data_IF_423711501170
#
_entry.id   IF_423711501170
#
_cell.length_a   1.000
_cell.length_b   1.000
_cell.length_c   1.000
_cell.angle_alpha   90.00
_cell.angle_beta   90.00
_cell.angle_gamma   90.00
#
_symmetry.space_group_name_H-M   'P 1'
#
loop_
_entity.id
_entity.type
_entity.pdbx_description
1 polymer ?
#
# COMPACT_ATOMS: atom_id res chain seq x y z
N UNK A 1 -12.32 5.87 -21.29
CA UNK A 1 -12.29 7.05 -20.63
C UNK A 1 -11.08 7.19 -19.31
N UNK A 2 -11.36 6.24 -18.47
CA UNK A 2 -10.78 6.04 -16.94
C UNK A 2 -9.18 6.09 -17.18
N UNK A 3 -8.89 5.21 -17.68
CA UNK A 3 -7.09 5.06 -18.40
C UNK A 3 -6.41 6.08 -18.44
N UNK A 4 -7.38 6.98 -19.49
CA UNK A 4 -6.53 8.06 -20.04
C UNK A 4 -6.71 8.94 -19.26
N UNK A 5 -7.51 9.32 -18.80
CA UNK A 5 -7.15 10.40 -17.57
C UNK A 5 -6.45 9.57 -16.03
N UNK A 6 -6.29 8.65 -15.96
CA UNK A 6 -5.01 8.32 -15.01
C UNK A 6 -3.80 8.84 -15.84
N UNK A 7 -3.40 8.57 -16.91
CA UNK A 7 -2.90 8.43 -17.76
C UNK A 7 -2.32 10.36 -17.74
N UNK A 8 -2.80 10.97 -18.47
CA UNK A 8 -2.87 12.60 -18.15
C UNK A 8 -2.77 12.77 -16.72
N UNK A 9 -3.03 12.30 -15.71
CA UNK A 9 -2.90 12.55 -14.24
C UNK A 9 -1.21 12.17 -14.17
N UNK A 10 -1.19 11.21 -14.42
CA UNK A 10 0.89 10.65 -14.45
C UNK A 10 1.51 11.10 -15.16
N UNK A 11 1.26 11.87 -16.31
CA UNK A 11 2.42 13.32 -16.84
C UNK A 11 1.94 14.53 -16.42
N UNK A 12 0.41 15.20 -15.60
CA UNK A 12 0.64 16.32 -14.91
C UNK A 12 1.30 16.04 -13.87
N UNK A 13 1.42 14.84 -12.81
CA UNK A 13 2.20 14.68 -11.99
C UNK A 13 3.91 14.90 -12.58
N UNK A 14 4.11 14.83 -13.39
CA UNK A 14 5.28 15.01 -13.59
C UNK A 14 6.02 13.04 -13.25
N UNK A 15 5.91 12.27 -13.08
CA UNK A 15 5.72 11.08 -12.24
C UNK A 15 7.39 10.42 -13.49
N UNK A 16 8.70 10.41 -13.00
CA UNK A 16 9.47 9.36 -13.94
C UNK A 16 9.48 8.50 -14.00
N UNK A 17 9.41 8.25 -15.57
CA UNK A 17 9.02 6.25 -16.12
C UNK A 17 9.94 5.42 -15.43
N UNK A 18 10.99 5.57 -14.37
CA UNK A 18 11.20 4.86 -13.64
C UNK A 18 10.66 4.19 -12.23
N UNK A 19 9.78 5.13 -12.08
CA UNK A 19 9.37 4.68 -10.89
C UNK A 19 8.16 3.70 -10.95
N UNK A 20 7.80 3.04 -12.12
CA UNK A 20 6.95 1.95 -12.14
C UNK A 20 7.42 0.82 -11.56
N UNK A 21 7.10 0.10 -10.81
CA UNK A 21 7.16 -1.00 -10.16
C UNK A 21 7.67 -2.27 -11.28
N UNK A 22 8.95 -2.77 -11.00
CA UNK A 22 9.09 -3.68 -11.92
C UNK A 22 8.07 -5.26 -11.95
N UNK A 23 7.05 -5.59 -12.75
CA UNK A 23 6.08 -6.66 -12.10
C UNK A 23 6.72 -7.85 -12.38
N UNK A 24 6.73 -8.89 -11.48
CA UNK A 24 7.32 -9.90 -11.52
C UNK A 24 7.31 -10.69 -12.42
N UNK A 25 8.17 -11.73 -12.68
CA UNK A 25 7.70 -12.75 -14.13
C UNK A 25 6.79 -13.62 -13.81
N UNK A 26 6.35 -14.01 -12.13
CA UNK A 26 5.05 -14.38 -12.59
C UNK A 26 3.78 -14.32 -12.67
N UNK A 27 3.91 -12.74 -13.05
CA UNK A 27 2.80 -12.32 -13.23
C UNK A 27 2.20 -11.88 -14.87
N UNK A 28 3.96 -12.42 -15.28
CA UNK A 28 3.07 -12.48 -16.93
C UNK A 28 2.77 -14.25 -17.59
N UNK A 29 3.17 -14.98 -16.28
CA UNK A 29 2.52 -16.33 -16.26
C UNK A 29 1.09 -16.12 -15.50
N UNK A 30 0.88 -15.79 -15.23
CA UNK A 30 -0.34 -16.01 -14.41
C UNK A 30 -1.87 -14.89 -16.01
N UNK A 31 -0.96 -13.72 -16.67
CA UNK A 31 -1.80 -13.35 -18.07
C UNK A 31 -1.98 -14.11 -18.45
N UNK A 32 -0.82 -14.83 -19.30
CA UNK A 32 -0.85 -16.42 -19.97
C UNK A 32 -1.65 -17.30 -20.02
N UNK A 33 -1.63 -17.47 -18.72
CA UNK A 33 -3.05 -18.22 -17.90
C UNK A 33 -4.13 -18.25 -18.42
N UNK A 34 -4.62 -17.18 -17.89
CA UNK A 34 -6.20 -16.29 -18.33
C UNK A 34 -6.65 -16.15 -19.91
N UNK A 35 -5.52 -15.76 -20.21
CA UNK A 35 -5.51 -15.63 -21.98
C UNK A 35 -5.95 -17.39 -22.09
N UNK A 36 -5.03 -17.88 -21.68
CA UNK A 36 -5.76 -19.41 -22.57
C UNK A 36 -6.87 -20.25 -21.55
N UNK A 37 -7.00 -19.81 -20.46
CA UNK A 37 -8.46 -20.35 -20.39
C UNK A 37 -9.46 -19.52 -20.82
N UNK A 38 -9.28 -18.43 -20.77
CA UNK A 38 -10.66 -18.00 -21.62
C UNK A 38 -10.87 -17.98 -22.93
N UNK A 39 -9.59 -18.66 -23.32
CA UNK A 39 -10.36 -19.06 -24.96
C UNK A 39 -10.50 -20.36 -25.28
N UNK A 40 -10.90 -21.12 -23.78
CA UNK A 40 -11.72 -22.22 -24.15
C UNK A 40 -13.09 -21.84 -23.34
N UNK A 41 -13.44 -20.48 -23.18
CA UNK A 41 -14.86 -20.11 -22.21
C UNK A 41 -15.97 -20.71 -23.65
N UNK A 42 -17.18 -20.40 -22.81
CA UNK A 42 -18.14 -20.43 -23.88
C UNK A 42 -18.89 -18.90 -24.34
N UNK A 43 -18.17 -17.65 -24.45
CA UNK A 43 -18.19 -16.55 -24.47
C UNK A 43 -18.51 -16.14 -26.45
N UNK A 44 -19.37 -15.73 -26.69
CA UNK A 44 -19.19 -15.41 -28.06
C UNK A 44 -18.60 -14.10 -28.20
N UNK A 45 -18.06 -13.54 -29.49
CA UNK A 45 -17.88 -14.37 -31.04
C UNK A 45 -16.74 -15.69 -30.43
N UNK A 46 -17.02 -16.58 -31.45
CA UNK A 46 -16.28 -17.70 -31.67
C UNK A 46 -15.43 -17.95 -33.17
N UNK A 47 -13.96 -17.89 -32.68
CA UNK A 47 -13.34 -18.29 -33.99
C UNK A 47 -12.54 -19.76 -34.25
N UNK A 48 -13.15 -20.50 -35.13
CA UNK A 48 -12.74 -21.75 -34.71
C UNK A 48 -11.17 -21.92 -36.04
N UNK A 49 -10.15 -22.08 -35.22
CA UNK A 49 -8.91 -22.42 -35.86
C UNK A 49 -8.40 -23.95 -35.62
N UNK A 50 -8.10 -24.41 -36.78
CA UNK A 50 -8.07 -26.07 -36.78
C UNK A 50 -8.60 -26.93 -35.81
N UNK A 51 -10.70 -27.08 -36.27
CA UNK A 51 -10.95 -27.85 -35.43
C UNK A 51 -11.56 -27.80 -33.45
N UNK A 52 -10.36 -26.08 -33.27
CA UNK A 52 -10.52 -26.14 -31.53
C UNK A 52 -11.76 -24.66 -32.14
N UNK A 53 -12.72 -24.21 -31.10
CA UNK A 53 -13.25 -23.35 -31.31
C UNK A 53 -12.83 -22.61 -29.86
N UNK A 54 -12.23 -21.65 -30.05
CA UNK A 54 -11.73 -20.46 -29.15
C UNK A 54 -12.40 -19.59 -29.31
N UNK A 55 -12.94 -18.94 -28.16
CA UNK A 55 -13.75 -17.92 -27.84
C UNK A 55 -12.75 -16.47 -27.45
N UNK A 56 -13.04 -15.64 -28.67
CA UNK A 56 -12.72 -14.03 -28.77
C UNK A 56 -13.51 -13.29 -28.04
N UNK A 57 -14.55 -13.82 -27.63
CA UNK A 57 -15.12 -13.05 -26.36
C UNK A 57 -14.59 -13.05 -25.15
N UNK A 58 -14.34 -14.10 -24.51
CA UNK A 58 -13.44 -14.62 -23.39
C UNK A 58 -12.37 -14.13 -23.68
N UNK A 59 -11.68 -13.98 -24.21
CA UNK A 59 -9.93 -13.09 -24.10
C UNK A 59 -9.98 -11.92 -24.37
N UNK A 60 -11.35 -10.86 -24.61
CA UNK A 60 -11.68 -9.42 -24.71
C UNK A 60 -12.24 -9.44 -23.58
N UNK A 61 -13.15 -10.10 -22.55
CA UNK A 61 -13.31 -9.43 -21.20
C UNK A 61 -12.24 -9.72 -20.20
N UNK A 62 -10.95 -11.11 -20.78
CA UNK A 62 -9.99 -10.92 -19.73
C UNK A 62 -9.42 -10.07 -20.00
N UNK A 63 -8.87 -9.43 -21.22
CA UNK A 63 -7.93 -8.17 -21.74
C UNK A 63 -8.95 -7.03 -20.81
N UNK A 64 -10.28 -6.83 -20.95
CA UNK A 64 -10.86 -5.76 -19.90
C UNK A 64 -10.42 -5.85 -18.66
N UNK A 65 -10.40 -6.76 -18.16
CA UNK A 65 -10.88 -7.00 -16.62
C UNK A 65 -9.23 -7.02 -16.23
N UNK A 66 -8.12 -7.26 -16.85
CA UNK A 66 -7.09 -7.20 -16.71
C UNK A 66 -6.72 -5.42 -17.08
N UNK A 67 -6.76 -4.95 -17.68
CA UNK A 67 -6.80 -3.55 -18.13
C UNK A 67 -7.47 -2.59 -16.94
N UNK A 68 -8.73 -3.11 -16.58
CA UNK A 68 -9.43 -2.01 -15.44
C UNK A 68 -8.49 -3.01 -14.27
N UNK A 69 -8.06 -3.76 -14.00
CA UNK A 69 -7.07 -3.80 -12.55
C UNK A 69 -5.75 -3.36 -12.65
N UNK A 70 -5.36 -3.16 -13.85
CA UNK A 70 -3.96 -2.82 -14.24
C UNK A 70 -4.36 -1.05 -13.92
N UNK A 71 -5.45 -0.26 -14.54
CA UNK A 71 -6.12 0.84 -14.29
C UNK A 71 -5.52 1.30 -13.19
N UNK A 72 -6.36 0.54 -12.05
CA UNK A 72 -6.78 0.53 -10.85
C UNK A 72 -5.65 0.73 -9.89
N UNK A 73 -4.70 -0.27 -10.37
CA UNK A 73 -2.98 -0.44 -9.79
C UNK A 73 -2.65 1.46 -9.59
N UNK A 74 -2.24 1.66 -10.87
CA UNK A 74 -1.78 3.22 -11.39
C UNK A 74 -2.28 3.89 -11.01
N UNK A 75 -3.95 3.76 -10.36
CA UNK A 75 -4.74 4.86 -9.80
C UNK A 75 -3.91 5.35 -8.29
N UNK A 76 -4.31 3.70 -7.45
CA UNK A 76 -3.41 3.15 -6.68
C UNK A 76 -2.07 3.91 -6.20
N UNK A 77 -1.20 3.41 -6.58
CA UNK A 77 0.32 4.09 -7.20
C UNK A 77 0.30 5.54 -7.26
N UNK A 78 -0.88 6.13 -8.48
CA UNK A 78 -0.72 7.83 -8.50
C UNK A 78 -0.93 8.24 -6.88
N UNK A 79 -1.66 8.02 -6.40
CA UNK A 79 -1.58 8.34 -4.48
C UNK A 79 -0.56 8.38 -3.99
N UNK A 80 0.45 7.00 -3.71
CA UNK A 80 1.44 6.93 -3.06
C UNK A 80 2.45 7.34 -3.44
N UNK A 81 2.83 7.92 -4.54
CA UNK A 81 3.50 8.87 -5.46
C UNK A 81 3.18 10.09 -5.13
N UNK A 82 2.51 10.63 -5.12
CA UNK A 82 1.85 12.14 -4.78
C UNK A 82 2.04 12.57 -3.85
N UNK A 83 1.32 11.65 -2.82
CA UNK A 83 1.37 11.95 -1.26
C UNK A 83 1.86 11.95 -0.60
N UNK A 84 2.71 12.79 0.60
CA UNK A 84 4.02 11.85 1.46
C UNK A 84 2.77 11.32 2.79
N UNK A 85 3.30 10.64 3.50
CA UNK A 85 3.06 10.08 4.54
C UNK A 85 2.92 11.08 5.79
N UNK A 86 3.23 12.02 5.22
CA UNK A 86 3.22 12.79 7.02
C UNK A 86 1.63 13.84 6.08
N UNK A 87 1.21 13.94 5.41
CA UNK A 87 -0.14 14.40 4.77
C UNK A 87 -1.22 13.48 5.26
N UNK A 88 -1.13 12.16 5.65
CA UNK A 88 -2.63 11.34 5.27
C UNK A 88 -3.06 11.61 7.06
N UNK A 89 -2.01 12.10 8.28
CA UNK A 89 -3.31 12.51 9.52
C UNK A 89 -4.02 13.86 9.29
N UNK A 90 -3.73 14.76 8.72
CA UNK A 90 -4.50 15.91 8.23
C UNK A 90 -5.05 15.77 7.32
N UNK A 91 -5.37 14.92 6.58
CA UNK A 91 -6.46 14.56 5.36
C UNK A 91 -7.79 13.52 5.96
N UNK A 92 -7.11 12.66 7.14
CA UNK A 92 -8.00 12.08 8.01
C UNK A 92 -8.70 12.68 8.96
N UNK A 93 -8.67 13.67 9.51
CA UNK A 93 -9.13 14.45 10.00
C UNK A 93 -10.43 15.50 9.21
N UNK A 94 -9.80 15.56 8.40
CA UNK A 94 -11.04 15.98 7.51
C UNK A 94 -12.22 14.87 6.72
N UNK A 95 -11.52 14.24 6.73
CA UNK A 95 -12.56 12.56 6.23
C UNK A 95 -13.34 12.22 7.26
N UNK A 96 -12.78 12.36 8.79
CA UNK A 96 -13.31 11.95 9.61
C UNK A 96 -14.18 12.95 10.37
N UNK A 97 -14.28 14.40 9.80
CA UNK A 97 -14.90 15.77 10.51
C UNK A 97 -16.27 15.08 10.11
N UNK A 98 -17.21 14.21 9.92
CA UNK A 98 -18.70 14.10 9.69
C UNK A 98 -18.96 13.21 11.21
N UNK A 99 -17.93 12.37 11.29
CA UNK A 99 -17.84 11.29 12.12
C UNK A 99 -17.94 12.10 14.19
N UNK A 100 -17.34 13.46 13.59
CA UNK A 100 -17.82 13.87 14.91
C UNK A 100 -18.95 14.48 15.58
N UNK A 101 -19.77 14.76 14.58
CA UNK A 101 -21.23 14.71 14.92
C UNK A 101 -21.92 13.60 15.67
N UNK A 102 -21.41 12.28 15.65
CA UNK A 102 -22.04 11.24 16.41
C UNK A 102 -20.95 11.69 17.94
N UNK A 103 -19.94 12.39 18.08
CA UNK A 103 -19.13 12.66 19.14
C UNK A 103 -18.33 11.06 19.38
N UNK A 104 -17.69 10.87 17.98
CA UNK A 104 -16.65 9.95 18.79
C UNK A 104 -15.64 10.96 18.49
N UNK A 105 -14.09 10.29 19.10
CA UNK A 105 -13.22 10.55 19.70
C UNK A 105 -12.06 10.76 18.13
N UNK A 106 -12.59 11.98 17.01
CA UNK A 106 -12.08 12.08 15.72
C UNK A 106 -10.59 12.60 16.23
N UNK A 107 -10.31 13.14 16.91
CA UNK A 107 -9.17 14.10 17.36
C UNK A 107 -7.96 13.60 18.39
N UNK A 108 -8.34 12.15 19.03
CA UNK A 108 -7.81 11.59 19.86
C UNK A 108 -7.10 10.49 18.34
N UNK A 109 -7.81 10.33 17.91
CA UNK A 109 -7.32 9.01 16.55
C UNK A 109 -6.53 10.16 15.33
N UNK A 110 -6.86 11.23 15.13
CA UNK A 110 -6.03 11.71 14.15
C UNK A 110 -4.78 11.92 15.04
N UNK A 111 -4.32 12.33 16.51
CA UNK A 111 -3.19 12.28 17.13
C UNK A 111 -2.53 11.46 17.39
N UNK A 112 -3.28 10.34 17.72
CA UNK A 112 -2.62 9.13 17.51
C UNK A 112 -1.82 8.33 16.46
N UNK A 113 -2.54 8.71 14.96
CA UNK A 113 -2.00 7.94 13.40
C UNK A 113 -0.86 9.41 13.37
N UNK A 114 -0.95 10.69 13.33
CA UNK A 114 0.26 11.27 13.64
C UNK A 114 1.70 10.90 13.95
N UNK A 115 1.32 10.41 15.56
CA UNK A 115 2.52 9.97 16.39
C UNK A 115 2.82 8.74 15.84
N UNK A 116 2.29 7.88 15.50
CA UNK A 116 2.53 6.70 15.21
C UNK A 116 3.34 6.96 13.06
N UNK A 117 3.04 8.04 12.31
CA UNK A 117 3.77 8.46 11.25
C UNK A 117 4.92 8.43 11.80
N UNK A 118 5.19 9.58 13.00
CA UNK A 118 6.07 9.62 12.98
C UNK A 118 7.53 9.22 14.25
N UNK A 119 6.70 8.13 14.13
CA UNK A 119 7.82 7.42 14.79
C UNK A 119 8.11 6.08 14.47
N UNK A 120 7.37 6.13 13.01
CA UNK A 120 7.92 4.88 11.75
C UNK A 120 9.62 5.14 11.45
N UNK A 121 9.54 6.13 10.99
CA UNK A 121 11.31 5.96 10.42
C UNK A 121 11.86 5.78 11.63
N UNK A 122 11.64 5.98 12.62
CA UNK A 122 12.10 6.02 14.37
C UNK A 122 12.37 4.10 14.52
N UNK A 123 11.60 3.17 14.09
CA UNK A 123 11.51 2.48 14.32
C UNK A 123 11.85 1.68 13.43
N UNK A 124 11.86 2.21 11.90
CA UNK A 124 12.88 1.35 10.95
C UNK A 124 14.18 1.49 11.10
N UNK A 125 14.95 1.96 11.95
CA UNK A 125 15.88 2.29 12.10
C UNK A 125 16.71 1.16 13.31
N UNK A 126 15.47 1.33 14.61
CA UNK A 126 15.59 0.42 15.77
C UNK A 126 15.36 -1.09 15.32
N UNK A 127 14.73 -1.27 13.74
CA UNK A 127 14.38 -2.44 13.36
C UNK A 127 15.79 -2.95 12.83
N UNK A 128 16.47 -2.27 12.12
CA UNK A 128 17.53 -2.28 11.73
C UNK A 128 18.68 -2.76 12.40
N UNK A 129 19.01 -1.73 13.54
CA UNK A 129 19.58 -2.15 14.53
C UNK A 129 19.87 -3.33 15.51
N UNK A 130 18.40 -3.77 15.47
CA UNK A 130 18.21 -5.17 15.92
C UNK A 130 18.62 -6.18 14.97
N UNK A 131 17.99 -6.23 14.03
CA UNK A 131 18.43 -7.12 12.90
C UNK A 131 19.87 -7.24 12.44
N UNK A 132 20.59 -5.89 12.77
CA UNK A 132 22.47 -6.36 12.77
C UNK A 132 22.77 -6.80 13.99
N UNK A 133 21.82 -6.87 14.75
CA UNK A 133 22.42 -7.31 16.75
C UNK A 133 22.22 -8.70 16.02
N UNK A 134 21.48 -9.08 15.50
CA UNK A 134 21.04 -10.64 15.22
C UNK A 134 21.86 -10.86 14.44
N UNK A 135 22.30 -10.31 13.27
CA UNK A 135 23.20 -10.98 12.54
C UNK A 135 24.50 -11.72 12.88
N UNK A 136 24.88 -10.82 13.76
CA UNK A 136 25.94 -10.73 15.07
C UNK A 136 26.00 -12.09 15.71
N UNK A 137 25.23 -12.31 16.41
CA UNK A 137 24.47 -13.23 17.71
C UNK A 137 24.63 -14.65 16.84
N UNK A 138 23.66 -14.40 15.58
CA UNK A 138 23.57 -16.20 15.23
C UNK A 138 24.48 -16.48 13.89
N UNK A 139 26.02 -15.19 13.76
CA UNK A 139 26.60 -15.92 13.18
C UNK A 139 26.62 -16.12 12.02
N UNK A 140 27.75 -15.91 10.57
CA UNK A 140 28.19 -16.84 9.70
C UNK A 140 28.06 -18.46 9.95
N UNK A 141 26.90 -19.17 9.63
CA UNK A 141 26.78 -20.58 9.93
C UNK A 141 27.73 -21.17 9.17
N UNK A 142 28.80 -22.16 9.50
CA UNK A 142 29.59 -22.73 8.93
C UNK A 142 29.22 -23.36 7.97
N UNK A 143 29.87 -23.42 6.24
CA UNK A 143 28.96 -24.06 5.34
C UNK A 143 28.78 -25.36 5.82
N UNK A 144 27.62 -26.01 4.99
CA UNK A 144 27.56 -27.30 4.67
C UNK A 144 27.63 -28.49 6.13
N UNK A 145 26.86 -29.19 6.64
CA UNK A 145 25.86 -30.02 6.80
C UNK A 145 24.78 -31.16 6.23
N UNK A 146 24.37 -31.22 5.63
CA UNK A 146 23.23 -32.31 4.91
C UNK A 146 21.61 -31.77 5.51
N UNK A 147 21.08 -32.02 4.57
CA UNK A 147 19.57 -31.53 4.19
C UNK A 147 18.71 -32.57 5.60
N UNK A 148 19.00 -33.06 6.57
CA UNK A 148 18.33 -33.48 7.74
C UNK A 148 18.78 -31.94 8.35
N UNK A 149 19.50 -30.76 8.07
CA UNK A 149 19.45 -29.87 9.44
C UNK A 149 18.48 -28.54 9.32
N UNK A 150 17.75 -29.19 7.75
CA UNK A 150 16.76 -27.26 7.76
C UNK A 150 15.52 -27.87 8.28
N UNK A 151 15.48 -28.85 8.47
CA UNK A 151 14.35 -29.58 9.33
C UNK A 151 14.21 -29.36 11.08
N UNK A 152 15.50 -29.40 11.53
CA UNK A 152 15.72 -29.20 12.86
C UNK A 152 16.38 -27.69 13.15
N UNK A 153 16.74 -26.80 12.05
CA UNK A 153 16.65 -25.37 11.92
C UNK A 153 15.65 -24.78 12.11
N UNK A 154 13.91 -25.11 11.60
CA UNK A 154 12.61 -24.13 11.55
C UNK A 154 12.39 -23.95 13.43
N UNK A 155 12.59 -24.78 13.76
CA UNK A 155 12.44 -24.95 15.79
C UNK A 155 12.99 -23.53 16.04
N UNK A 156 14.75 -23.46 15.97
CA UNK A 156 16.10 -22.43 16.25
C UNK A 156 15.56 -20.92 15.32
N UNK A 157 14.96 -21.11 14.54
CA UNK A 157 14.80 -20.18 13.43
C UNK A 157 13.48 -19.40 14.08
N UNK A 158 12.34 -19.98 14.62
CA UNK A 158 11.31 -19.57 15.03
C UNK A 158 11.72 -18.85 16.78
N UNK A 159 12.30 -19.33 17.45
CA UNK A 159 12.49 -19.04 18.75
C UNK A 159 13.48 -17.84 18.28
N UNK A 160 14.74 -17.79 17.60
CA UNK A 160 15.28 -16.42 17.29
C UNK A 160 14.08 -15.17 17.17
N UNK A 161 13.32 -15.48 16.29
CA UNK A 161 12.24 -14.37 15.69
C UNK A 161 11.62 -14.21 16.93
N UNK A 162 10.98 -14.92 17.53
CA UNK A 162 10.26 -14.78 18.80
C UNK A 162 10.68 -13.37 20.00
N UNK A 163 12.50 -13.82 20.37
CA UNK A 163 13.50 -13.18 21.05
C UNK A 163 13.16 -11.57 20.63
N UNK A 164 13.28 -11.82 19.43
CA UNK A 164 13.75 -10.25 18.47
C UNK A 164 12.43 -9.48 18.67
N UNK A 165 11.55 -10.21 18.27
CA UNK A 165 9.95 -9.63 18.53
C UNK A 165 10.14 -9.17 20.22
N UNK A 166 10.05 -10.18 20.71
CA UNK A 166 10.01 -9.39 22.16
C UNK A 166 10.73 -8.19 22.57
N UNK A 167 11.96 -8.30 22.08
CA UNK A 167 13.11 -7.22 22.45
C UNK A 167 12.04 -6.08 21.68
N UNK A 168 11.96 -6.16 20.42
CA UNK A 168 11.10 -5.05 19.65
C UNK A 168 10.18 -4.41 20.75
N UNK A 169 9.37 -4.85 21.17
CA UNK A 169 7.80 -5.06 21.96
C UNK A 169 8.64 -4.06 22.86
N UNK A 170 9.85 -4.86 24.07
CA UNK A 170 9.94 -4.13 24.81
C UNK A 170 10.41 -2.71 24.72
N UNK A 171 11.08 -2.62 23.87
CA UNK A 171 11.73 -1.29 23.22
C UNK A 171 11.04 -0.48 23.30
N UNK A 172 10.01 -0.42 22.48
CA UNK A 172 9.06 0.13 21.79
C UNK A 172 8.05 0.66 22.71
N UNK A 173 7.58 -0.43 24.05
CA UNK A 173 6.71 -0.05 25.10
C UNK A 173 7.81 0.82 26.43
N UNK A 174 8.69 0.87 26.63
CA UNK A 174 9.79 1.63 27.06
C UNK A 174 9.90 3.00 26.87
N UNK A 175 9.80 3.12 24.94
CA UNK A 175 9.68 4.58 24.33
C UNK A 175 8.42 5.12 24.71
N UNK A 176 7.49 4.09 24.28
CA UNK A 176 5.57 5.25 24.75
C UNK A 176 6.02 5.62 25.83
N UNK A 177 6.10 4.78 27.08
CA UNK A 177 6.19 5.06 28.18
C UNK A 177 7.02 6.50 28.42
N UNK A 178 7.99 6.57 27.99
CA UNK A 178 8.80 8.26 27.98
C UNK A 178 8.09 9.38 27.15
N UNK A 179 7.49 8.87 25.73
CA UNK A 179 6.82 9.64 25.05
C UNK A 179 5.89 10.37 26.10
N UNK A 180 5.07 9.08 26.71
CA UNK A 180 3.59 9.65 27.27
C UNK A 180 3.79 10.87 28.23
N UNK A 181 4.77 10.39 29.43
CA UNK A 181 5.09 11.21 30.54
C UNK A 181 5.82 12.62 29.90
N UNK A 182 6.48 12.65 28.84
CA UNK A 182 6.46 13.89 28.21
C UNK A 182 5.17 14.59 27.59
N UNK A 183 4.66 13.96 27.49
CA UNK A 183 3.02 14.54 26.30
C UNK A 183 2.26 14.36 28.05
N UNK A 184 1.92 14.08 28.64
CA UNK A 184 1.46 14.36 29.94
C UNK A 184 2.26 15.42 30.41
N UNK A 185 3.34 15.75 30.95
CA UNK A 185 4.21 17.00 31.37
C UNK A 185 3.57 18.58 30.48
N UNK A 186 3.18 17.92 29.38
CA UNK A 186 3.17 19.13 28.37
C UNK A 186 1.70 19.37 28.15
N UNK A 187 0.84 19.13 29.08
CA UNK A 187 -0.84 19.13 29.04
C UNK A 187 -1.33 18.58 28.15
N UNK A 188 -0.90 17.25 28.02
CA UNK A 188 -1.28 15.97 26.09
C UNK A 188 -1.09 16.69 25.44
N UNK A 189 -1.89 16.22 24.78
CA UNK A 189 -1.35 15.94 23.39
C UNK A 189 -1.97 17.14 22.60
N UNK A 190 -1.70 18.43 23.06
CA UNK A 190 -2.67 19.92 22.42
C UNK A 190 -1.98 20.16 21.35
N UNK A 191 -2.79 20.69 20.57
CA UNK A 191 -2.94 21.66 19.08
C UNK A 191 -2.21 20.59 17.72
N UNK A 192 -1.50 19.38 18.39
CA UNK A 192 -1.24 18.98 16.73
C UNK A 192 -1.95 18.15 15.79
N UNK A 193 -3.41 17.90 16.87
CA UNK A 193 -4.74 18.47 15.32
C UNK A 193 -5.37 19.40 14.48
N UNK A 194 -4.84 20.33 15.08
CA UNK A 194 -4.90 21.49 14.28
C UNK A 194 -4.27 22.10 13.50
N UNK A 195 -3.82 21.20 11.94
CA UNK A 195 -3.00 21.79 10.93
C UNK A 195 -4.17 22.12 10.10
N UNK A 196 -4.80 23.43 10.02
CA UNK A 196 -5.15 23.72 9.17
C UNK A 196 -4.82 23.47 7.51
N UNK A 197 -5.12 23.13 7.12
CA UNK A 197 -4.70 22.47 5.40
C UNK A 197 -6.19 23.87 4.72
N UNK A 198 -5.98 24.17 3.79
CA UNK A 198 -6.94 25.04 3.51
C UNK A 198 -7.12 24.35 1.44
N UNK A 199 -7.99 24.43 1.50
CA UNK A 199 -8.63 23.71 -0.42
C UNK A 199 -8.18 24.74 -1.20
N UNK A 200 -6.92 24.55 -2.19
CA UNK A 200 -6.31 25.76 -2.91
C UNK A 200 -6.88 25.48 -4.78
N UNK A 201 -6.96 26.35 -4.90
CA UNK A 201 -7.88 26.45 -6.06
C UNK A 201 -7.39 25.14 -7.30
N UNK A 202 -6.03 24.91 -6.94
CA UNK A 202 -6.30 23.43 -7.81
C UNK A 202 -6.95 22.50 -7.35
N UNK A 203 -7.11 22.20 -5.69
CA UNK A 203 -8.34 20.95 -5.22
C UNK A 203 -9.26 21.01 -5.97
N UNK A 204 -9.61 22.56 -6.40
CA UNK A 204 -11.51 22.62 -6.76
C UNK A 204 -11.33 22.52 -8.39
N UNK A 205 -9.81 22.61 -8.88
CA UNK A 205 -10.06 22.22 -10.57
C UNK A 205 -9.74 20.66 -10.63
N UNK A 206 -8.94 20.27 -9.61
CA UNK A 206 -8.92 18.75 -9.64
C UNK A 206 -10.47 18.10 -9.34
N UNK A 207 -11.45 18.18 -8.70
CA UNK A 207 -12.80 17.84 -8.27
C UNK A 207 -13.55 18.13 -9.37
N UNK A 208 -13.69 19.17 -10.12
CA UNK A 208 -14.46 19.73 -11.29
C UNK A 208 -13.93 18.62 -12.27
N UNK A 209 -12.76 17.90 -12.50
CA UNK A 209 -12.50 17.22 -13.25
C UNK A 209 -12.45 15.79 -12.98
N UNK A 210 -12.56 15.47 -12.04
CA UNK A 210 -13.21 14.41 -11.64
C UNK A 210 -14.45 14.25 -11.95
N UNK A 211 -15.23 15.28 -11.19
CA UNK A 211 -16.95 14.91 -12.02
C UNK A 211 -17.34 15.22 -12.73
N UNK A 212 -16.60 15.74 -13.76
CA UNK A 212 -16.94 15.50 -14.85
C UNK A 212 -16.42 14.34 -15.27
N UNK A 213 -15.35 13.70 -15.27
CA UNK A 213 -14.93 11.87 -15.64
C UNK A 213 -16.30 10.67 -15.33
N UNK A 214 -16.64 11.62 -13.70
CA UNK A 214 -18.02 10.25 -13.39
C UNK A 214 -18.99 10.60 -14.19
N UNK A 215 -19.06 11.40 -14.48
CA UNK A 215 -20.67 12.26 -15.61
C UNK A 215 -20.46 11.59 -16.74
N UNK A 216 -19.26 11.98 -17.07
CA UNK A 216 -19.26 11.58 -18.56
C UNK A 216 -18.88 9.82 -18.99
N UNK A 217 -18.60 9.24 -17.66
CA UNK A 217 -18.79 7.50 -17.51
C UNK A 217 -19.78 7.50 -17.50
N UNK A 218 -20.94 7.79 -16.91
CA UNK A 218 -22.69 7.23 -16.52
C UNK A 218 -23.36 7.82 -17.47
N UNK A 219 -22.97 9.23 -18.75
CA UNK A 219 -23.52 9.35 -20.07
C UNK A 219 -23.31 8.37 -20.99
N UNK A 220 -22.30 7.52 -20.75
CA UNK A 220 -21.74 6.50 -22.28
C UNK A 220 -22.28 4.85 -21.42
#
# INVERSE_FOLDING_TARGET
>A
MVAGFVGISMIVARIPVGAAPRLPRWFWYGLMIGVVLTAQSHAAPFVTVGGVRLSVGGMLDWLRLTSVSMTMFAAAALLGWTTPLSELAPALSRLLAPLRRLRLPVDEWVATVALAIRCLPLLVDEIRTLLAVRRLRVGRRPGHRRMVGRLAALPLQARSTTELLCTAIVTCLRRAAEMTEAIVARGGFGAVAHQPAHPRRADAAALAALVGLAVATFLV
#
